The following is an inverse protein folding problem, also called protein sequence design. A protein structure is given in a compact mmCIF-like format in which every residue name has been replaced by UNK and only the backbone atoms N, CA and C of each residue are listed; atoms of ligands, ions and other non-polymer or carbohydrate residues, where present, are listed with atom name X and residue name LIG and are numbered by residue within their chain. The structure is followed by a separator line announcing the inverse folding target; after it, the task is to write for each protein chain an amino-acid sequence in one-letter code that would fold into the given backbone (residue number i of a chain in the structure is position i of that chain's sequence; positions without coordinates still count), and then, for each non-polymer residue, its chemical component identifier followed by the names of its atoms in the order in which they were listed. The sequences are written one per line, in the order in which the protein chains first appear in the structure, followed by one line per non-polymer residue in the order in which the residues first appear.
data_IF_512424051642
#
_entry.id   IF_512424051642
#
_cell.length_a   1.000
_cell.length_b   1.000
_cell.length_c   1.000
_cell.angle_alpha   90.00
_cell.angle_beta   90.00
_cell.angle_gamma   90.00
#
_symmetry.space_group_name_H-M   'P 1'
#
loop_
_entity.id
_entity.type
_entity.pdbx_description
1 polymer ?
#
# COMPACT_ATOMS: atom_id res chain seq x y z
N UNK A 1 22.83 -36.22 -19.84
CA UNK A 1 21.95 -35.80 -18.14
C UNK A 1 21.88 -34.00 -18.56
N UNK A 2 20.56 -33.46 -18.67
CA UNK A 2 20.50 -32.13 -18.46
C UNK A 2 20.61 -31.45 -16.72
N UNK A 3 21.47 -30.64 -17.24
CA UNK A 3 21.30 -30.17 -15.51
C UNK A 3 20.59 -28.87 -15.40
N UNK A 4 19.29 -29.56 -14.70
CA UNK A 4 18.36 -28.65 -14.16
C UNK A 4 19.71 -27.70 -13.54
N UNK A 5 19.65 -26.53 -13.75
CA UNK A 5 19.83 -25.14 -13.23
C UNK A 5 18.75 -25.04 -12.15
N UNK A 6 19.25 -25.12 -10.52
CA UNK A 6 18.74 -25.10 -9.65
C UNK A 6 19.12 -23.34 -9.47
N UNK A 7 18.32 -22.39 -9.94
CA UNK A 7 17.62 -20.94 -9.59
C UNK A 7 17.45 -20.76 -8.25
N UNK A 8 19.15 -20.72 -7.73
CA UNK A 8 19.22 -20.01 -6.51
C UNK A 8 18.66 -18.90 -6.08
N UNK A 9 17.60 -19.03 -4.71
CA UNK A 9 16.60 -18.01 -4.44
C UNK A 9 17.61 -16.72 -4.06
N UNK A 10 18.50 -16.78 -3.33
CA UNK A 10 19.50 -15.80 -2.89
C UNK A 10 19.27 -14.62 -3.67
N UNK A 11 19.10 -14.36 -5.22
CA UNK A 11 19.43 -13.56 -6.08
C UNK A 11 17.89 -12.81 -5.97
N UNK A 12 17.15 -13.39 -6.10
CA UNK A 12 15.59 -13.20 -6.01
C UNK A 12 15.49 -12.15 -4.70
N UNK A 13 15.86 -12.68 -3.60
CA UNK A 13 15.58 -12.22 -1.87
C UNK A 13 16.73 -10.91 -2.12
N UNK A 14 17.73 -11.02 -2.26
CA UNK A 14 18.82 -9.89 -2.29
C UNK A 14 17.78 -8.71 -3.60
N UNK A 15 17.18 -8.88 -5.04
CA UNK A 15 16.81 -7.98 -5.82
C UNK A 15 15.94 -7.17 -5.05
N UNK A 16 14.71 -8.31 -4.00
CA UNK A 16 13.93 -7.63 -3.19
C UNK A 16 14.26 -6.30 -2.29
N UNK A 17 15.64 -6.86 -1.53
CA UNK A 17 16.12 -6.20 -0.83
C UNK A 17 16.34 -4.82 -0.92
N UNK A 18 17.21 -4.72 -2.32
CA UNK A 18 17.10 -3.58 -2.95
C UNK A 18 16.32 -2.25 -2.97
N UNK A 19 15.15 -3.21 -3.51
CA UNK A 19 13.39 -2.66 -3.14
C UNK A 19 13.28 -1.48 -1.99
N UNK A 20 13.92 -1.77 -0.99
CA UNK A 20 13.48 -1.52 0.21
C UNK A 20 14.83 -0.55 1.36
N UNK A 21 15.63 -0.73 0.31
CA UNK A 21 17.00 0.31 0.84
C UNK A 21 16.88 1.89 0.12
N UNK A 22 17.26 3.16 1.33
CA UNK A 22 17.35 4.33 0.27
C UNK A 22 18.65 4.20 -0.95
N UNK A 23 18.10 5.03 -1.69
CA UNK A 23 19.16 5.48 -2.58
C UNK A 23 20.45 5.65 -2.29
N UNK A 24 20.95 6.25 -0.84
CA UNK A 24 22.33 6.62 -0.26
C UNK A 24 22.49 5.30 0.21
N UNK A 25 21.35 4.17 0.09
CA UNK A 25 22.40 2.98 0.52
C UNK A 25 22.66 1.83 -0.28
N UNK A 26 22.57 2.31 -1.71
CA UNK A 26 22.71 1.49 -2.88
C UNK A 26 23.91 0.98 -2.82
N UNK A 27 25.26 2.13 -2.91
CA UNK A 27 26.55 2.39 -2.82
C UNK A 27 27.12 1.53 -1.52
N UNK A 28 26.87 1.36 -0.50
CA UNK A 28 27.02 0.11 0.34
C UNK A 28 26.43 -0.61 0.24
N UNK A 29 25.42 -1.21 0.03
CA UNK A 29 24.99 -2.34 -0.81
C UNK A 29 25.42 -3.18 -1.36
N UNK A 30 25.77 -2.68 -2.62
CA UNK A 30 26.95 -2.46 -3.64
C UNK A 30 28.74 -3.47 -3.17
N UNK A 31 28.99 -2.87 -1.92
CA UNK A 31 29.97 -3.32 -1.64
C UNK A 31 29.75 -4.62 -0.59
N UNK A 32 28.44 -4.60 -0.53
CA UNK A 32 28.72 -5.50 0.33
C UNK A 32 29.02 -6.96 0.13
N UNK A 33 28.96 -7.69 -1.16
CA UNK A 33 29.69 -8.93 -1.80
C UNK A 33 29.06 -8.70 -3.38
N UNK A 34 29.74 -9.59 -4.06
CA UNK A 34 29.80 -9.52 -4.82
C UNK A 34 28.39 -10.43 -5.61
N UNK A 35 27.58 -10.90 -5.07
CA UNK A 35 26.55 -10.81 -5.16
C UNK A 35 24.77 -9.67 -5.15
N UNK A 36 25.85 -8.75 -4.36
CA UNK A 36 24.52 -7.19 -4.59
C UNK A 36 24.58 -6.80 -5.60
N UNK A 37 26.07 -6.97 -5.97
CA UNK A 37 26.17 -6.07 -7.40
C UNK A 37 25.36 -6.91 -8.88
N UNK A 38 25.53 -8.43 -8.42
CA UNK A 38 25.19 -9.26 -9.44
C UNK A 38 23.08 -8.96 -9.25
N UNK A 39 22.91 -8.87 -7.81
CA UNK A 39 21.37 -8.34 -7.70
C UNK A 39 21.09 -6.94 -8.55
N UNK A 40 22.07 -6.13 -7.92
CA UNK A 40 21.57 -4.66 -8.74
C UNK A 40 21.67 -4.78 -10.61
N UNK A 41 22.45 -5.44 -11.10
CA UNK A 41 22.67 -5.53 -12.88
C UNK A 41 21.70 -6.16 -12.82
N UNK A 42 20.50 -7.03 -12.34
CA UNK A 42 19.51 -7.43 -12.89
C UNK A 42 18.16 -6.92 -12.74
N UNK A 43 18.34 -5.69 -11.64
CA UNK A 43 17.00 -4.63 -11.31
C UNK A 43 16.45 -3.91 -12.73
N UNK A 44 15.49 -4.06 -13.34
CA UNK A 44 15.04 -3.08 -14.04
C UNK A 44 14.39 -1.33 -13.61
N UNK A 45 14.80 -1.67 -12.39
CA UNK A 45 13.80 -0.39 -12.01
C UNK A 45 14.24 -0.15 -10.21
N UNK A 46 14.73 0.90 -10.45
CA UNK A 46 15.62 1.69 -9.16
C UNK A 46 14.81 1.72 -8.00
N UNK A 47 15.11 1.71 -6.67
CA UNK A 47 14.65 1.82 -5.31
C UNK A 47 14.01 3.30 -5.12
N UNK A 48 12.92 3.18 -4.78
CA UNK A 48 12.55 5.16 -4.50
C UNK A 48 11.52 5.47 -3.25
N UNK A 49 11.51 5.91 -2.49
CA UNK A 49 10.76 6.58 -1.65
C UNK A 49 10.98 7.91 -1.37
N UNK A 50 10.02 8.33 -0.13
CA UNK A 50 9.25 9.74 0.21
C UNK A 50 10.97 9.99 0.78
N UNK A 51 11.95 9.36 1.10
CA UNK A 51 13.14 10.46 2.27
C UNK A 51 13.96 10.71 1.15
N UNK A 52 14.21 9.73 -0.26
CA UNK A 52 14.86 10.13 -1.09
C UNK A 52 15.15 11.80 -1.55
N UNK A 53 16.45 11.78 -1.62
CA UNK A 53 16.80 13.01 -2.01
C UNK A 53 16.41 13.86 -3.11
N UNK A 54 15.76 15.38 -3.39
CA UNK A 54 15.04 15.19 -4.63
C UNK A 54 15.69 16.10 -5.58
N UNK A 55 16.96 15.19 -6.53
CA UNK A 55 17.73 16.36 -7.17
C UNK A 55 17.97 15.16 -8.67
N UNK A 56 18.45 15.80 -9.59
CA UNK A 56 19.09 15.46 -10.81
C UNK A 56 20.18 14.88 -10.62
N UNK A 57 21.38 14.82 -9.77
CA UNK A 57 22.60 14.35 -9.24
C UNK A 57 21.95 13.00 -8.64
N UNK A 58 20.98 12.78 -8.14
CA UNK A 58 20.39 11.24 -7.84
C UNK A 58 20.29 10.42 -8.36
N UNK A 59 19.42 10.99 -9.61
CA UNK A 59 19.33 10.14 -10.68
C UNK A 59 20.60 9.72 -11.99
N UNK A 60 21.39 10.14 -11.71
CA UNK A 60 22.67 10.78 -12.36
C UNK A 60 23.76 9.33 -11.36
N UNK A 61 23.35 9.27 -10.21
CA UNK A 61 23.40 7.88 -9.00
C UNK A 61 23.18 7.08 -9.98
N UNK A 62 22.06 6.82 -9.64
CA UNK A 62 21.15 5.56 -10.06
C UNK A 62 21.07 5.15 -11.23
N UNK A 63 21.78 5.72 -12.10
CA UNK A 63 21.85 5.65 -13.75
C UNK A 63 23.44 4.96 -13.77
N UNK A 64 24.10 5.38 -12.80
CA UNK A 64 25.22 4.78 -12.77
C UNK A 64 25.33 3.19 -11.91
N UNK A 65 24.66 2.75 -11.36
CA UNK A 65 24.52 1.73 -10.48
C UNK A 65 23.25 1.02 -10.76
N UNK A 66 22.49 1.10 -11.74
CA UNK A 66 21.59 0.22 -12.48
C UNK A 66 21.73 0.48 -13.93
N UNK A 67 22.86 -0.05 -14.51
CA UNK A 67 23.30 -0.07 -15.96
C UNK A 67 21.84 -0.53 -16.82
N UNK A 68 21.53 -1.38 -16.19
CA UNK A 68 19.99 -2.57 -17.14
C UNK A 68 18.75 -1.47 -16.57
N UNK A 69 18.82 -0.20 -15.69
CA UNK A 69 17.35 0.11 -15.51
C UNK A 69 16.21 0.68 -16.92
N UNK A 70 15.24 -0.73 -16.87
CA UNK A 70 13.89 -0.02 -17.92
C UNK A 70 13.15 1.30 -17.29
N UNK A 71 12.86 1.24 -16.18
CA UNK A 71 12.27 2.08 -15.68
C UNK A 71 12.50 3.03 -14.40
N UNK A 72 12.88 4.21 -14.58
CA UNK A 72 13.09 5.21 -13.68
C UNK A 72 12.09 5.98 -12.16
N UNK A 73 11.89 5.19 -11.29
CA UNK A 73 11.31 5.38 -10.44
C UNK A 73 11.40 7.06 -9.57
N UNK A 74 11.20 7.88 -9.54
CA UNK A 74 11.20 9.20 -9.14
C UNK A 74 9.69 10.16 -8.61
N UNK A 75 10.28 10.37 -7.56
CA UNK A 75 9.14 12.11 -7.49
C UNK A 75 8.43 12.79 -8.14
N UNK A 76 7.40 13.57 -8.23
CA UNK A 76 7.21 14.52 -9.26
C UNK A 76 8.36 15.96 -9.08
N UNK A 77 8.75 16.28 -7.90
CA UNK A 77 9.76 17.34 -7.64
C UNK A 77 11.28 17.03 -8.58
N UNK A 78 11.67 15.92 -8.14
CA UNK A 78 12.69 14.91 -9.05
C UNK A 78 12.84 15.14 -10.55
N UNK A 79 11.55 14.97 -10.94
CA UNK A 79 11.12 14.41 -12.17
C UNK A 79 10.79 15.94 -13.31
N UNK A 80 10.49 16.87 -12.67
CA UNK A 80 10.82 18.09 -13.32
C UNK A 80 12.19 19.34 -12.99
N UNK A 81 13.18 18.23 -12.89
CA UNK A 81 14.51 18.77 -12.67
C UNK A 81 15.34 18.44 -13.83
N UNK A 82 14.72 17.06 -14.05
CA UNK A 82 15.87 16.45 -15.55
C UNK A 82 15.42 16.97 -16.26
N UNK A 83 17.41 17.26 -16.93
CA UNK A 83 17.45 17.84 -18.04
C UNK A 83 17.22 16.71 -19.21
N UNK A 84 17.17 17.58 -20.49
CA UNK A 84 16.95 16.55 -21.74
C UNK A 84 17.77 15.42 -21.51
N UNK A 85 19.13 15.80 -21.81
CA UNK A 85 20.89 14.79 -21.93
C UNK A 85 20.14 13.97 -20.57
N UNK A 86 19.83 13.69 -19.46
CA UNK A 86 19.16 12.64 -18.20
C UNK A 86 18.26 11.97 -18.66
N UNK A 87 17.31 12.49 -19.89
CA UNK A 87 16.39 11.60 -20.61
C UNK A 87 16.16 10.97 -21.51
N UNK A 88 17.57 11.19 -22.16
CA UNK A 88 17.73 10.65 -23.68
C UNK A 88 18.57 9.18 -23.11
N UNK A 89 18.31 8.67 -21.44
CA UNK A 89 19.19 7.43 -21.46
C UNK A 89 18.27 7.02 -20.47
N UNK A 90 16.78 7.24 -20.48
CA UNK A 90 15.64 6.62 -19.62
C UNK A 90 14.48 6.57 -20.65
N UNK A 91 14.69 4.61 -19.98
CA UNK A 91 13.61 4.14 -21.47
C UNK A 91 12.26 4.33 -21.17
N UNK A 92 11.41 4.47 -19.84
CA UNK A 92 10.63 4.59 -19.07
C UNK A 92 10.31 5.45 -17.54
N UNK A 93 9.54 6.43 -17.05
CA UNK A 93 9.39 6.90 -16.34
C UNK A 93 8.29 6.39 -15.55
N UNK A 94 8.48 5.99 -13.99
CA UNK A 94 7.27 5.84 -13.11
C UNK A 94 6.91 7.04 -12.08
N UNK A 95 5.85 8.38 -12.24
CA UNK A 95 6.32 8.91 -11.30
C UNK A 95 5.30 8.19 -9.85
N UNK A 96 6.17 8.15 -8.62
CA UNK A 96 6.05 7.77 -7.16
C UNK A 96 5.11 9.04 -6.43
N UNK A 97 3.80 8.92 -6.44
CA UNK A 97 2.78 10.14 -5.40
C UNK A 97 3.44 9.39 -4.12
N UNK A 98 3.79 10.46 -3.36
CA UNK A 98 4.00 9.80 -1.85
C UNK A 98 2.55 10.40 -0.79
N UNK A 99 1.98 11.35 -1.78
CA UNK A 99 0.40 12.31 -1.35
C UNK A 99 -0.06 11.77 -2.34
N UNK A 100 -1.34 11.75 -2.09
CA UNK A 100 -2.67 12.25 -3.41
C UNK A 100 -2.67 13.24 -3.99
N UNK A 101 -2.24 14.05 -3.77
CA UNK A 101 -1.89 15.50 -3.95
C UNK A 101 -1.05 15.04 -5.67
N UNK A 102 -1.02 15.38 -6.87
CA UNK A 102 -0.81 15.18 -8.00
C UNK A 102 -0.18 16.54 -8.01
N UNK A 103 1.20 16.14 -7.87
CA UNK A 103 1.63 17.91 -8.15
C UNK A 103 2.05 17.58 -9.47
N UNK A 104 1.68 18.61 -10.41
CA UNK A 104 1.85 18.55 -12.02
C UNK A 104 3.39 18.45 -12.43
N UNK A 105 3.43 17.02 -13.19
CA UNK A 105 4.55 16.96 -14.19
C UNK A 105 4.59 18.37 -15.43
N UNK A 106 5.55 19.15 -15.45
CA UNK A 106 5.56 20.11 -15.93
C UNK A 106 6.39 19.94 -17.31
N UNK A 107 7.64 19.10 -17.63
CA UNK A 107 8.17 18.71 -18.40
C UNK A 107 7.35 17.78 -19.14
N UNK A 108 7.63 17.99 -20.42
CA UNK A 108 6.37 17.20 -21.77
C UNK A 108 7.58 16.09 -21.77
N UNK A 109 8.59 15.90 -22.43
CA UNK A 109 9.60 14.81 -22.44
C UNK A 109 8.93 14.18 -21.21
N UNK A 110 9.23 13.87 -19.69
CA UNK A 110 8.76 13.08 -18.51
C UNK A 110 7.62 12.59 -18.88
N UNK A 111 6.69 13.61 -19.35
CA UNK A 111 4.78 12.86 -19.80
C UNK A 111 4.93 12.00 -20.33
N UNK A 112 5.64 11.88 -21.67
CA UNK A 112 6.09 11.53 -22.91
C UNK A 112 6.76 9.38 -22.26
N UNK A 113 7.34 9.72 -21.91
CA UNK A 113 7.77 8.95 -21.24
C UNK A 113 7.20 8.23 -19.69
N UNK A 114 6.16 8.90 -19.14
CA UNK A 114 5.64 8.19 -18.32
C UNK A 114 5.05 7.05 -18.37
N UNK A 115 5.53 5.93 -17.87
CA UNK A 115 4.60 4.00 -18.02
C UNK A 115 3.20 4.35 -17.23
N UNK A 116 3.09 5.16 -16.38
CA UNK A 116 1.96 4.86 -16.16
C UNK A 116 0.71 6.74 -15.84
N UNK A 117 -0.11 6.41 -16.31
CA UNK A 117 -1.56 7.44 -15.92
C UNK A 117 -2.44 7.35 -14.97
N UNK A 118 -2.74 8.73 -14.38
CA UNK A 118 -3.43 8.85 -13.49
C UNK A 118 -4.49 9.54 -13.32
N UNK A 119 -4.81 10.60 -14.37
CA UNK A 119 -5.90 10.60 -14.55
C UNK A 119 -5.96 10.61 -16.42
N UNK A 120 -7.43 10.26 -16.95
CA UNK A 120 -7.99 10.39 -18.03
C UNK A 120 -8.50 11.26 -18.08
N UNK A 121 -8.18 12.43 -19.47
CA UNK A 121 -9.42 13.27 -19.60
C UNK A 121 -10.08 12.49 -20.29
N UNK A 122 -11.52 13.67 -20.80
CA UNK A 122 -12.46 13.52 -21.42
C UNK A 122 -12.48 13.31 -22.84
N UNK A 123 -11.18 14.04 -23.16
CA UNK A 123 -11.40 14.13 -24.26
C UNK A 123 -9.95 12.86 -24.92
N UNK A 124 -10.57 12.72 -25.88
CA UNK A 124 -9.69 11.41 -27.17
C UNK A 124 -8.30 12.50 -27.22
N UNK A 125 -7.28 11.73 -27.17
CA UNK A 125 -5.83 11.59 -27.63
C UNK A 125 -5.91 12.06 -29.06
N UNK A 126 -4.96 12.68 -29.95
CA UNK A 126 -4.67 13.03 -30.90
C UNK A 126 -3.92 11.66 -31.66
N UNK A 127 -2.97 11.17 -30.76
CA UNK A 127 -2.28 9.81 -30.81
C UNK A 127 -1.93 8.98 -30.00
N UNK A 128 -2.11 7.32 -29.91
CA UNK A 128 -2.38 6.85 -28.90
C UNK A 128 -1.22 6.74 -28.33
N UNK A 129 -1.06 6.93 -27.14
CA UNK A 129 0.03 6.71 -25.96
C UNK A 129 0.48 5.90 -25.69
N UNK A 130 1.63 5.03 -26.35
CA UNK A 130 1.75 3.30 -26.32
C UNK A 130 2.97 3.20 -25.06
N UNK A 131 3.46 4.46 -24.58
CA UNK A 131 4.32 4.30 -23.61
C UNK A 131 3.68 3.95 -22.20
N UNK A 132 2.17 4.19 -21.87
CA UNK A 132 1.65 3.84 -20.90
C UNK A 132 1.11 2.60 -20.90
N UNK A 133 1.83 1.75 -19.78
CA UNK A 133 1.20 -0.06 -19.28
C UNK A 133 0.77 -0.02 -17.84
N UNK A 134 0.27 1.30 -17.32
CA UNK A 134 -0.29 1.13 -15.82
C UNK A 134 -1.01 2.15 -16.06
N UNK A 135 -2.52 2.35 -15.09
CA UNK A 135 -3.04 3.21 -14.85
C UNK A 135 -3.48 2.99 -13.44
N UNK A 136 -3.38 4.02 -12.27
CA UNK A 136 -3.86 4.11 -11.20
C UNK A 136 -4.98 5.14 -10.93
N UNK A 137 -6.15 5.11 -10.47
CA UNK A 137 -7.48 5.86 -10.51
C UNK A 137 -8.05 5.94 -8.57
N UNK A 138 -8.25 6.86 -8.20
CA UNK A 138 -8.82 7.21 -7.09
C UNK A 138 -10.37 7.48 -7.26
N UNK A 139 -10.96 7.62 -8.66
CA UNK A 139 -12.58 7.85 -8.86
C UNK A 139 -12.95 6.64 -9.69
N UNK A 140 -13.96 6.77 -9.97
CA UNK A 140 -14.96 6.17 -11.12
C UNK A 140 -14.70 7.05 -12.09
N UNK A 141 -14.96 7.95 -12.26
CA UNK A 141 -14.97 9.05 -13.51
C UNK A 141 -13.55 8.47 -14.79
N UNK A 142 -12.68 8.41 -14.03
CA UNK A 142 -11.27 7.80 -14.90
C UNK A 142 -11.03 6.70 -15.58
N UNK A 143 -11.72 6.23 -14.29
CA UNK A 143 -12.15 4.56 -14.97
C UNK A 143 -12.69 4.65 -16.33
N UNK A 144 -13.97 5.04 -16.27
CA UNK A 144 -15.11 5.27 -17.15
C UNK A 144 -14.69 5.70 -18.81
N UNK A 145 -13.40 7.42 -18.62
CA UNK A 145 -12.91 7.80 -19.36
C UNK A 145 -12.16 6.40 -20.15
N UNK A 146 -11.14 5.99 -19.49
CA UNK A 146 -10.01 5.03 -19.66
C UNK A 146 -10.78 3.86 -20.68
N UNK A 147 -11.92 3.65 -19.88
CA UNK A 147 -12.58 2.29 -20.73
C UNK A 147 -12.86 3.37 -21.99
N UNK A 148 -13.56 4.60 -22.42
CA UNK A 148 -13.91 4.72 -23.72
C UNK A 148 -13.17 4.92 -24.36
N UNK A 149 -11.81 5.52 -23.84
CA UNK A 149 -10.35 5.96 -24.99
C UNK A 149 -9.65 4.96 -24.53
N UNK A 150 -10.13 3.27 -24.77
CA UNK A 150 -9.15 2.49 -24.21
C UNK A 150 -7.73 2.23 -25.04
N UNK A 151 -8.64 1.92 -26.59
CA UNK A 151 -7.73 2.26 -27.77
C UNK A 151 -6.15 3.35 -28.05
N UNK A 152 -6.64 4.53 -26.98
CA UNK A 152 -5.73 5.00 -27.12
C UNK A 152 -4.45 5.15 -25.95
N UNK A 153 -4.73 3.93 -25.80
CA UNK A 153 -3.96 3.41 -24.62
C UNK A 153 -3.69 1.72 -24.90
N UNK A 154 -2.75 1.56 -25.88
CA UNK A 154 -2.86 -0.14 -26.61
C UNK A 154 -2.24 -0.90 -25.51
N UNK A 155 -1.10 -0.12 -24.75
CA UNK A 155 -0.19 -1.27 -24.16
C UNK A 155 -0.41 -1.54 -22.30
N UNK A 156 -1.55 -0.83 -21.98
CA UNK A 156 -2.21 -1.23 -20.87
C UNK A 156 -2.41 -2.28 -20.29
N UNK A 157 -1.40 -3.02 -19.58
CA UNK A 157 -1.56 -4.62 -18.91
C UNK A 157 -1.97 -4.48 -17.45
N UNK A 158 -1.49 -3.24 -16.54
CA UNK A 158 -2.41 -3.16 -14.98
C UNK A 158 -3.19 -1.85 -15.00
N UNK A 159 -4.39 -2.03 -14.21
CA UNK A 159 -4.93 -0.76 -13.46
C UNK A 159 -5.17 -1.13 -11.93
N UNK A 160 -4.75 -0.64 -11.32
CA UNK A 160 -5.44 -0.01 -9.87
C UNK A 160 -6.57 0.68 -9.89
N UNK A 161 -7.71 0.56 -8.94
CA UNK A 161 -8.24 1.60 -8.65
C UNK A 161 -9.13 0.95 -7.30
N UNK A 162 -9.24 2.29 -6.54
CA UNK A 162 -10.38 2.76 -5.10
C UNK A 162 -11.55 2.43 -5.79
N UNK A 163 -11.93 2.16 -5.12
CA UNK A 163 -13.59 1.61 -4.93
C UNK A 163 -13.88 2.06 -3.72
N UNK A 164 -14.83 2.84 -3.97
CA UNK A 164 -15.93 3.54 -2.97
C UNK A 164 -17.50 2.91 -2.86
N UNK A 165 -17.64 2.27 -4.91
CA UNK A 165 -18.89 1.89 -5.08
C UNK A 165 -18.69 0.92 -6.06
N UNK A 166 -19.09 -0.53 -5.44
CA UNK A 166 -18.69 -1.78 -6.33
C UNK A 166 -19.99 -1.76 -7.62
N UNK A 167 -21.17 -1.13 -8.05
CA UNK A 167 -21.70 -1.10 -8.86
C UNK A 167 -21.84 0.36 -9.58
N UNK A 168 -20.24 1.31 -9.48
CA UNK A 168 -20.55 2.01 -10.05
C UNK A 168 -19.04 1.29 -11.42
N UNK A 169 -18.12 0.83 -10.70
CA UNK A 169 -16.77 -0.08 -11.57
C UNK A 169 -17.05 -1.18 -12.27
N UNK A 170 -18.53 -2.37 -11.92
CA UNK A 170 -18.68 -3.62 -12.37
C UNK A 170 -18.65 -3.75 -13.72
N UNK A 171 -19.62 -2.50 -14.59
CA UNK A 171 -19.63 -2.16 -16.04
C UNK A 171 -18.49 -1.61 -16.35
N UNK A 172 -17.68 -0.94 -15.91
CA UNK A 172 -16.07 -0.74 -16.53
C UNK A 172 -15.09 -1.82 -16.52
N UNK A 173 -15.57 -2.32 -15.65
CA UNK A 173 -14.73 -3.60 -15.00
C UNK A 173 -14.57 -4.68 -16.29
N UNK A 174 -16.19 -4.90 -16.59
CA UNK A 174 -15.89 -6.00 -16.95
C UNK A 174 -15.83 -5.58 -18.56
N UNK A 175 -16.37 -4.58 -19.16
CA UNK A 175 -15.68 -4.07 -20.63
C UNK A 175 -14.37 -4.50 -20.62
N UNK A 176 -13.40 -3.71 -19.31
CA UNK A 176 -11.57 -3.81 -19.79
C UNK A 176 -11.31 -5.51 -19.93
N UNK A 177 -11.92 -6.37 -19.02
CA UNK A 177 -11.73 -7.91 -19.16
C UNK A 177 -12.14 -8.47 -20.00
N UNK A 178 -13.03 -7.91 -21.38
CA UNK A 178 -13.07 -8.79 -22.28
C UNK A 178 -12.18 -8.06 -23.62
N UNK A 179 -11.19 -7.01 -23.22
CA UNK A 179 -10.07 -7.02 -23.97
C UNK A 179 -9.15 -7.68 -23.99
N UNK A 180 -9.06 -8.59 -22.65
CA UNK A 180 -7.98 -9.64 -22.65
C UNK A 180 -6.17 -8.63 -22.44
N UNK A 181 -5.96 -9.70 -21.29
CA UNK A 181 -4.37 -9.03 -20.48
C UNK A 181 -4.29 -8.26 -19.94
N UNK A 182 -5.60 -7.32 -19.70
CA UNK A 182 -5.58 -6.50 -18.26
C UNK A 182 -5.67 -6.79 -17.14
N UNK A 183 -4.40 -7.15 -16.50
CA UNK A 183 -4.71 -7.07 -14.48
C UNK A 183 -5.28 -6.32 -13.97
N UNK A 184 -6.10 -6.25 -13.04
CA UNK A 184 -7.16 -5.18 -12.55
C UNK A 184 -7.08 -5.56 -11.05
N UNK A 185 -6.08 -4.28 -10.20
CA UNK A 185 -6.36 -4.59 -8.50
C UNK A 185 -7.42 -3.27 -7.83
N UNK A 186 -8.26 -4.16 -7.67
CA UNK A 186 -9.32 -3.53 -7.05
C UNK A 186 -8.87 -3.17 -5.86
N UNK A 187 -8.89 -2.00 -5.24
CA UNK A 187 -8.75 -1.72 -4.06
C UNK A 187 -10.10 -0.93 -3.27
N UNK A 188 -10.19 -1.06 -2.26
CA UNK A 188 -11.83 -0.65 -1.10
C UNK A 188 -11.13 -0.57 0.46
N UNK A 189 -12.39 0.23 0.43
CA UNK A 189 -12.28 0.81 2.45
C UNK A 189 -13.19 0.11 2.91
N UNK A 190 -13.22 -1.01 3.86
CA UNK A 190 -14.72 -1.42 4.42
C UNK A 190 -15.13 -0.40 5.96
N UNK A 191 -16.10 0.39 5.28
CA UNK A 191 -16.52 1.09 6.55
C UNK A 191 -17.73 0.55 7.27
N UNK A 192 -17.89 -0.29 7.23
CA UNK A 192 -19.29 -1.41 7.69
C UNK A 192 -19.12 -2.58 6.79
N UNK A 193 -20.17 -4.27 7.83
CA UNK A 193 -20.13 -5.24 7.51
C UNK A 193 -21.27 -5.46 5.53
N UNK A 194 -22.01 -4.29 5.64
CA UNK A 194 -22.44 -4.15 4.42
C UNK A 194 -21.99 -4.39 2.93
N UNK A 195 -20.23 -3.28 3.51
CA UNK A 195 -19.52 -3.26 2.69
C UNK A 195 -18.72 -4.64 2.01
N UNK A 196 -18.98 -5.72 2.58
CA UNK A 196 -18.29 -7.31 2.53
C UNK A 196 -18.94 -7.61 1.90
N UNK A 197 -20.42 -7.40 2.02
CA UNK A 197 -21.46 -7.93 1.27
C UNK A 197 -21.62 -7.54 -0.16
N UNK A 198 -21.37 -6.47 -0.32
CA UNK A 198 -21.37 -6.13 -1.44
C UNK A 198 -20.03 -6.20 -2.30
N UNK A 199 -18.94 -6.36 -1.94
CA UNK A 199 -17.81 -6.40 -2.05
C UNK A 199 -17.32 -8.29 -2.59
N UNK A 200 -18.60 -9.08 -1.90
CA UNK A 200 -18.80 -10.58 -2.55
C UNK A 200 -19.35 -10.80 -3.44
N UNK A 201 -21.30 -10.10 -3.48
CA UNK A 201 -21.95 -9.97 -4.62
C UNK A 201 -20.81 -9.51 -5.74
N UNK A 202 -20.30 -8.41 -5.99
CA UNK A 202 -19.31 -7.98 -7.00
C UNK A 202 -18.00 -9.19 -7.24
N UNK A 203 -17.40 -9.79 -6.36
CA UNK A 203 -16.48 -10.43 -6.76
C UNK A 203 -16.82 -12.11 -7.53
N UNK A 204 -18.57 -12.68 -6.98
CA UNK A 204 -18.93 -13.44 -7.39
C UNK A 204 -19.29 -13.08 -9.28
N UNK A 205 -19.57 -11.97 -9.08
CA UNK A 205 -20.61 -12.05 -10.58
C UNK A 205 -18.85 -11.66 -11.38
N UNK A 206 -18.25 -10.61 -10.97
CA UNK A 206 -16.85 -10.55 -12.19
C UNK A 206 -15.53 -11.48 -12.47
N UNK A 207 -15.41 -12.10 -10.54
CA UNK A 207 -14.51 -13.20 -10.85
C UNK A 207 -13.41 -12.82 -10.65
N UNK A 208 -12.61 -13.91 -10.31
CA UNK A 208 -11.11 -13.68 -10.06
C UNK A 208 -10.06 -13.54 -11.11
N UNK A 209 -10.16 -13.96 -11.77
CA UNK A 209 -9.33 -14.45 -13.33
C UNK A 209 -9.21 -12.89 -13.79
N UNK A 210 -8.03 -12.59 -13.66
CA UNK A 210 -7.13 -11.42 -14.23
C UNK A 210 -7.07 -9.83 -13.13
N UNK A 211 -8.03 -10.58 -11.55
CA UNK A 211 -8.62 -9.81 -10.62
C UNK A 211 -7.70 -9.92 -9.41
N UNK A 212 -7.38 -9.32 -8.81
CA UNK A 212 -7.08 -9.19 -7.55
C UNK A 212 -7.52 -8.00 -6.54
N UNK A 213 -7.87 -8.21 -5.17
CA UNK A 213 -8.63 -7.24 -4.24
C UNK A 213 -7.77 -6.94 -3.36
N UNK A 214 -7.80 -6.18 -2.84
CA UNK A 214 -7.60 -5.56 -1.52
C UNK A 214 -8.68 -4.55 -0.63
N UNK A 215 -8.22 -4.86 0.59
CA UNK A 215 -9.41 -3.92 1.56
C UNK A 215 -8.25 -3.29 2.50
N UNK A 216 -8.60 -2.19 2.91
CA UNK A 216 -8.62 -1.54 3.78
C UNK A 216 -9.69 -1.62 4.97
N UNK A 217 -9.44 -2.23 5.78
CA UNK A 217 -10.13 -2.14 7.18
C UNK A 217 -10.43 -0.79 7.84
N UNK A 218 -11.14 -0.18 8.55
CA UNK A 218 -11.12 1.65 8.71
C UNK A 218 -9.95 1.52 10.03
N UNK A 219 -9.29 0.71 10.11
CA UNK A 219 -8.57 0.69 11.17
C UNK A 219 -7.31 0.60 10.85
N UNK A 220 -6.93 -0.18 9.86
CA UNK A 220 -4.92 -0.22 8.95
C UNK A 220 -4.83 1.00 8.35
N UNK A 221 -4.35 2.43 9.20
CA UNK A 221 -4.07 3.58 8.71
C UNK A 221 -2.94 3.50 7.43
N UNK A 222 -4.08 3.42 6.66
CA UNK A 222 -3.59 3.13 4.87
C UNK A 222 -2.94 1.81 4.44
N UNK A 223 -3.22 0.66 4.79
CA UNK A 223 -3.01 -0.54 4.54
C UNK A 223 -3.65 -1.47 4.20
N UNK A 224 -3.23 -1.68 2.80
CA UNK A 224 -4.35 -2.62 1.93
C UNK A 224 -3.73 -4.14 2.54
N UNK A 225 -4.60 -4.56 2.71
CA UNK A 225 -4.74 -5.97 2.94
C UNK A 225 -5.47 -6.98 1.43
N UNK A 226 -4.40 -8.18 0.84
CA UNK A 226 -4.65 -8.84 -0.10
C UNK A 226 -6.22 -9.81 0.17
N UNK A 227 -7.08 -9.53 -0.17
CA UNK A 227 -8.32 -10.80 -0.10
C UNK A 227 -7.65 -11.85 -0.95
N UNK A 228 -6.89 -13.11 -0.28
CA UNK A 228 -6.78 -14.28 -1.15
C UNK A 228 -8.05 -14.44 -2.10
N UNK A 229 -8.05 -15.79 -3.33
CA UNK A 229 -9.23 -15.76 -4.32
C UNK A 229 -10.34 -16.78 -3.72
N UNK A 230 -9.69 -17.84 -2.99
CA UNK A 230 -10.71 -18.44 -2.21
C UNK A 230 -11.23 -18.32 -0.62
N UNK A 231 -11.38 -16.92 0.01
CA UNK A 231 -11.35 -16.64 0.84
C UNK A 231 -12.34 -15.68 1.06
N UNK A 232 -13.66 -15.71 2.17
CA UNK A 232 -14.49 -14.84 1.95
C UNK A 232 -14.16 -13.60 2.55
N UNK A 233 -14.00 -12.47 2.16
CA UNK A 233 -13.68 -11.22 3.31
C UNK A 233 -14.01 -10.97 4.23
N UNK A 234 -14.88 -11.20 4.45
CA UNK A 234 -16.05 -11.15 5.84
C UNK A 234 -15.06 -12.19 6.99
N UNK A 235 -14.94 -13.05 6.49
CA UNK A 235 -13.98 -13.93 7.63
C UNK A 235 -12.28 -13.57 7.82
N UNK A 236 -11.84 -12.73 6.87
CA UNK A 236 -10.41 -11.85 7.31
C UNK A 236 -10.86 -11.13 8.20
N UNK A 237 -12.17 -10.24 8.73
CA UNK A 237 -12.43 -9.56 9.61
C UNK A 237 -12.61 -9.96 10.88
N UNK A 238 -12.55 -11.56 10.80
CA UNK A 238 -12.81 -12.47 12.08
C UNK A 238 -10.59 -13.13 12.44
N UNK A 239 -10.03 -11.78 11.64
CA UNK A 239 -8.65 -12.21 12.35
C UNK A 239 -8.52 -11.04 13.40
N UNK A 240 -8.89 -9.48 12.99
CA UNK A 240 -9.00 -8.76 13.84
C UNK A 240 -9.84 -8.76 15.04
N UNK A 241 -11.44 -8.87 14.74
CA UNK A 241 -12.30 -9.03 15.52
C UNK A 241 -12.71 -10.20 15.85
N UNK A 242 -12.58 -11.28 15.27
CA UNK A 242 -12.95 -12.84 15.99
C UNK A 242 -11.82 -13.12 16.94
N UNK A 243 -11.23 -14.38 17.19
CA UNK A 243 -10.29 -14.88 17.61
C UNK A 243 -8.74 -15.31 16.68
N UNK A 244 -8.54 -14.31 15.49
CA UNK A 244 -7.88 -14.70 14.58
C UNK A 244 -7.19 -15.86 14.31
N UNK A 245 -8.39 -16.92 14.08
CA UNK A 245 -8.08 -18.04 12.74
C UNK A 245 -7.71 -18.13 11.98
N UNK A 246 -8.05 -17.31 11.08
CA UNK A 246 -7.53 -16.99 9.79
C UNK A 246 -6.17 -16.35 9.42
N UNK A 247 -5.66 -15.81 10.65
CA UNK A 247 -4.46 -14.79 10.62
C UNK A 247 -3.52 -15.38 9.54
N UNK A 248 -3.01 -17.09 9.64
CA UNK A 248 -2.31 -17.75 8.75
C UNK A 248 -2.50 -17.70 7.02
N UNK A 249 -3.55 -17.45 6.81
CA UNK A 249 -3.59 -16.73 5.11
C UNK A 249 -3.40 -15.23 4.93
N UNK A 250 -2.92 -14.53 6.04
CA UNK A 250 -2.55 -13.31 5.88
C UNK A 250 -0.50 -13.10 6.26
N UNK A 251 -0.49 -13.96 5.53
CA UNK A 251 1.32 -14.51 5.64
C UNK A 251 2.53 -12.72 4.84
N UNK A 252 1.48 -12.02 4.34
CA UNK A 252 2.21 -11.31 3.81
C UNK A 252 1.94 -9.66 4.68
N UNK A 253 1.34 -9.26 5.67
CA UNK A 253 1.25 -8.57 6.54
C UNK A 253 2.78 -7.90 6.94
N UNK A 254 3.46 -7.33 6.72
CA UNK A 254 4.96 -6.55 7.76
C UNK A 254 4.27 -5.47 8.49
N UNK A 255 3.04 -4.79 8.67
CA UNK A 255 2.73 -4.01 9.17
C UNK A 255 1.55 -3.86 9.99
N UNK A 256 1.09 -3.85 10.95
CA UNK A 256 -0.73 -3.62 10.95
C UNK A 256 -0.64 -2.56 12.36
N UNK A 257 -1.41 -1.19 11.88
CA UNK A 257 -2.19 0.00 12.91
C UNK A 257 -3.63 -0.68 12.94
N UNK A 258 -3.96 -0.03 14.46
CA UNK A 258 -5.21 -0.71 14.19
C UNK A 258 -5.67 0.21 15.64
N UNK A 259 -6.88 0.81 15.55
CA UNK A 259 -7.44 1.92 16.32
C UNK A 259 -8.87 2.02 16.93
N UNK A 260 -9.48 0.97 17.31
CA UNK A 260 -10.88 0.25 17.34
C UNK A 260 -11.52 0.77 19.02
N UNK A 261 -12.74 0.93 18.39
CA UNK A 261 -13.66 0.67 20.14
C UNK A 261 -13.57 0.16 20.71
N UNK A 262 -13.80 -1.17 20.25
CA UNK A 262 -13.78 -2.69 21.20
C UNK A 262 -12.87 -3.72 19.97
N UNK A 263 -12.57 -3.92 20.48
CA UNK A 263 -11.22 -5.19 19.92
C UNK A 263 -11.88 -6.56 20.95
N UNK A 264 -11.25 -7.94 20.28
CA UNK A 264 -11.60 -9.43 20.73
C UNK A 264 -10.32 -10.28 21.24
N UNK A 265 -9.86 -10.67 22.18
CA UNK A 265 -9.01 -11.73 22.05
C UNK A 265 -9.00 -12.39 20.73
N UNK A 266 -7.31 -12.21 19.87
CA UNK A 266 -6.93 -13.02 18.90
C UNK A 266 -5.64 -13.67 19.10
N UNK A 267 -5.44 -14.83 18.27
CA UNK A 267 -4.92 -15.62 18.10
C UNK A 267 -3.83 -14.89 17.12
N UNK A 268 -2.69 -13.71 17.01
CA UNK A 268 -2.02 -13.27 15.45
C UNK A 268 -0.43 -14.08 15.35
N UNK A 269 -0.14 -15.46 16.10
CA UNK A 269 1.15 -16.06 15.55
C UNK A 269 1.36 -16.51 14.14
N UNK A 270 -0.18 -16.57 13.65
CA UNK A 270 0.03 -16.85 12.04
C UNK A 270 0.74 -15.41 11.12
N UNK A 271 0.65 -14.69 11.64
CA UNK A 271 1.47 -13.07 10.98
C UNK A 271 3.11 -13.20 10.99
N UNK A 272 3.87 -14.34 10.93
CA UNK A 272 4.93 -14.90 10.78
C UNK A 272 5.90 -13.57 9.58
N UNK A 273 5.39 -12.78 9.25
CA UNK A 273 5.94 -11.49 8.55
C UNK A 273 5.44 -10.58 9.31
N UNK A 274 4.35 -9.95 10.18
CA UNK A 274 4.47 -8.55 10.72
C UNK A 274 5.78 -8.44 11.79
N UNK A 275 6.44 -7.22 11.81
CA UNK A 275 7.46 -6.85 12.09
C UNK A 275 6.96 -5.24 12.92
N UNK A 276 5.75 -4.55 12.92
CA UNK A 276 5.17 -3.44 13.50
C UNK A 276 3.93 -3.72 13.90
N UNK A 277 3.41 -3.54 15.30
CA UNK A 277 2.31 -3.99 15.63
C UNK A 277 1.60 -2.67 16.41
N UNK A 278 0.37 -1.60 15.80
CA UNK A 278 0.18 -0.61 16.82
C UNK A 278 -1.32 -1.23 17.02
N UNK A 279 -1.46 -1.57 18.23
CA UNK A 279 -2.93 -1.00 18.45
C UNK A 279 -4.00 -0.11 19.44
N UNK A 280 -4.49 0.33 19.54
CA UNK A 280 -5.69 0.98 20.78
C UNK A 280 -6.77 0.71 20.55
N UNK A 281 -7.41 0.45 21.73
CA UNK A 281 -8.45 -0.26 21.92
C UNK A 281 -9.19 0.22 23.38
N UNK A 282 -10.67 0.22 23.65
CA UNK A 282 -10.93 0.60 24.74
C UNK A 282 -11.32 -0.33 25.65
N UNK A 283 -11.27 -1.66 24.95
CA UNK A 283 -11.94 -2.56 26.09
C UNK A 283 -10.84 -3.51 26.63
N UNK A 284 -11.17 -4.19 27.79
CA UNK A 284 -9.63 -5.25 27.89
C UNK A 284 -9.74 -6.31 26.90
N UNK A 285 -8.29 -6.98 26.47
CA UNK A 285 -7.94 -7.62 25.43
C UNK A 285 -6.78 -8.42 25.56
N UNK A 286 -6.96 -9.43 25.52
CA UNK A 286 -5.73 -10.36 25.16
C UNK A 286 -5.25 -11.16 23.75
N UNK A 287 -4.14 -11.07 23.86
CA UNK A 287 -3.38 -11.24 22.10
C UNK A 287 -2.17 -12.09 22.07
N UNK A 288 -2.21 -13.09 21.32
CA UNK A 288 -0.94 -13.75 20.90
C UNK A 288 -0.43 -13.47 19.76
N UNK A 289 0.49 -13.06 19.78
CA UNK A 289 1.62 -12.74 19.14
C UNK A 289 3.09 -13.23 17.99
N UNK A 290 3.04 -13.02 16.92
CA UNK A 290 4.11 -13.55 16.23
C UNK A 290 5.87 -12.76 16.88
N UNK A 291 5.95 -14.00 16.85
CA UNK A 291 7.45 -13.90 17.16
C UNK A 291 8.00 -12.80 16.17
N UNK A 292 8.12 -12.88 14.85
CA UNK A 292 8.40 -12.04 14.06
C UNK A 292 8.64 -10.28 14.56
N UNK A 293 7.52 -10.16 15.14
CA UNK A 293 7.92 -8.99 15.91
C UNK A 293 8.61 -7.90 16.56
N UNK A 294 8.74 -6.81 16.01
CA UNK A 294 10.20 -5.81 16.31
C UNK A 294 9.83 -4.60 16.95
N UNK A 295 8.63 -4.09 16.64
CA UNK A 295 7.76 -3.12 17.17
C UNK A 295 6.66 -3.37 17.88
N UNK A 296 6.17 -2.94 18.94
CA UNK A 296 4.71 -2.64 19.36
C UNK A 296 4.21 -1.90 19.81
N UNK A 297 3.23 -1.45 19.43
CA UNK A 297 2.54 0.09 20.25
C UNK A 297 1.23 -0.51 20.82
N UNK A 298 0.56 -0.79 21.66
CA UNK A 298 -0.74 -0.72 22.72
C UNK A 298 -1.11 0.01 23.59
N UNK A 299 -2.33 0.13 23.80
CA UNK A 299 -2.64 0.68 24.45
C UNK A 299 -2.99 0.36 26.28
N UNK A 300 -3.56 0.88 26.99
CA UNK A 300 -3.58 0.39 28.43
C UNK A 300 -4.01 -0.89 28.96
N UNK A 301 -4.66 -1.29 27.62
CA UNK A 301 -6.33 -2.33 28.11
C UNK A 301 -6.00 -3.30 27.68
N UNK A 302 -4.86 -3.33 26.84
CA UNK A 302 -4.19 -4.99 25.99
C UNK A 302 -3.02 -5.53 27.13
N UNK A 303 -3.37 -7.41 27.11
CA UNK A 303 -2.63 -7.87 27.50
C UNK A 303 -2.12 -9.02 26.65
N UNK A 304 -0.63 -9.24 26.45
CA UNK A 304 -0.08 -10.22 25.68
C UNK A 304 0.51 -11.27 26.32
N UNK A 305 -0.56 -12.32 25.93
CA UNK A 305 -0.28 -13.85 26.17
C UNK A 305 1.21 -14.44 26.55
N UNK A 306 1.63 -14.55 24.98
CA UNK A 306 3.32 -14.67 24.98
C UNK A 306 4.55 -14.23 24.62
N UNK A 307 4.04 -12.74 25.71
CA UNK A 307 4.98 -12.12 25.89
C UNK A 307 6.32 -12.24 25.49
N UNK A 308 6.70 -13.04 26.62
CA UNK A 308 7.84 -13.63 26.59
C UNK A 308 8.58 -14.93 25.58
N UNK A 309 8.02 -14.65 24.66
CA UNK A 309 8.29 -15.70 23.16
C UNK A 309 8.47 -14.45 22.46
N UNK A 310 8.35 -13.37 22.24
CA UNK A 310 8.70 -12.28 21.52
C UNK A 310 9.85 -12.21 21.43
N UNK A 311 10.80 -12.96 21.19
CA UNK A 311 12.54 -12.59 21.07
C UNK A 311 13.06 -11.74 19.98
N UNK A 312 12.44 -11.15 19.15
CA UNK A 312 12.76 -10.22 18.25
C UNK A 312 12.67 -8.73 18.07
N UNK A 313 11.56 -8.32 19.64
CA UNK A 313 10.93 -7.20 19.90
C UNK A 313 11.94 -6.71 20.55
N UNK A 314 12.57 -5.46 20.14
CA UNK A 314 13.32 -3.78 20.20
C UNK A 314 12.51 -3.19 21.25
N UNK A 315 11.03 -2.76 20.45
CA UNK A 315 10.48 -1.35 21.07
C UNK A 315 8.67 -1.86 21.76
N UNK A 316 8.81 -0.93 22.74
CA UNK A 316 7.43 -1.14 23.01
C UNK A 316 6.83 0.36 23.28
N UNK A 317 5.52 0.60 22.93
CA UNK A 317 5.22 1.91 23.32
C UNK A 317 5.92 3.42 22.97
N UNK A 318 6.29 3.26 21.54
CA UNK A 318 7.66 4.68 21.27
C UNK A 318 8.21 5.35 21.87
N UNK A 319 8.58 4.57 23.34
CA UNK A 319 9.87 5.44 23.87
C UNK A 319 10.07 3.99 25.25
N UNK A 320 10.34 2.65 25.15
CA UNK A 320 10.31 2.11 26.08
C UNK A 320 11.28 0.98 25.13
N UNK A 321 12.38 0.56 24.99
CA UNK A 321 13.19 -0.37 24.72
C UNK A 321 12.95 -1.79 25.85
N UNK A 322 12.96 -2.91 25.21
CA UNK A 322 12.87 -4.10 25.93
C UNK A 322 13.84 -4.22 26.86
N UNK A 323 14.86 -4.10 27.73
CA UNK A 323 16.36 -4.24 28.05
C UNK A 323 15.51 -5.46 28.95
N UNK A 324 16.16 -6.35 28.36
CA UNK A 324 16.75 -7.86 29.06
C UNK A 324 15.70 -8.48 30.31
N UNK A 325 14.37 -8.83 29.79
CA UNK A 325 13.99 -9.84 30.91
C UNK A 325 12.80 -9.23 31.50
N UNK A 326 11.62 -9.81 32.38
CA UNK A 326 10.29 -9.71 33.06
C UNK A 326 10.08 -8.17 33.04
N UNK A 327 9.28 -7.90 32.29
CA UNK A 327 7.87 -7.21 33.23
C UNK A 327 6.98 -8.02 33.52
N UNK A 328 7.16 -8.32 35.16
CA UNK A 328 6.43 -8.81 35.99
C UNK A 328 5.88 -7.78 36.23
N UNK A 329 4.51 -7.54 35.78
CA UNK A 329 3.66 -6.52 35.98
C UNK A 329 3.23 -4.82 35.26
N UNK A 330 3.42 -4.84 33.96
CA UNK A 330 3.31 -3.47 33.53
C UNK A 330 2.16 -3.24 33.74
N UNK A 331 1.89 -2.18 34.99
CA UNK A 331 1.07 -1.60 35.03
C UNK A 331 0.95 -0.18 33.68
N UNK A 332 0.28 -0.37 32.89
CA UNK A 332 0.42 0.75 31.65
C UNK A 332 -0.49 2.48 32.59
N UNK A 333 0.52 3.52 32.33
CA UNK A 333 -0.07 4.38 32.79
C UNK A 333 -1.03 4.97 32.37
N UNK A 334 -2.30 5.03 33.39
CA UNK A 334 -3.37 5.51 33.27
C UNK A 334 -3.67 7.26 32.69
N UNK A 335 -3.34 6.90 31.65
CA UNK A 335 -3.82 8.23 30.83
C UNK A 335 -5.24 8.65 31.11
N UNK A 336 -5.34 9.60 31.64
CA UNK A 336 -6.58 10.30 32.18
C UNK A 336 -7.14 11.43 31.11
N UNK A 337 -7.64 10.96 30.26
CA UNK A 337 -8.43 11.64 29.08
C UNK A 337 -9.34 12.39 29.61
N UNK A 338 -9.53 13.47 30.56
CA UNK A 338 -10.18 14.49 30.70
C UNK A 338 -9.97 15.47 29.60
N UNK A 339 -10.56 15.07 28.81
CA UNK A 339 -10.99 15.96 27.51
C UNK A 339 -11.42 16.87 28.32
N UNK A 340 -11.63 18.10 28.61
CA UNK A 340 -12.30 19.44 29.17
C UNK A 340 -13.17 19.40 27.97
N UNK A 341 -14.79 19.47 27.85
CA UNK A 341 -15.32 19.54 26.68
C UNK A 341 -16.16 20.46 27.21
N UNK A 342 -15.90 21.55 26.13
CA UNK A 342 -16.37 23.48 26.97
C UNK A 342 -16.23 23.38 25.71
N UNK A 343 -17.24 22.46 24.58
CA UNK A 343 -17.63 23.01 23.30
C UNK A 343 -19.48 23.10 23.69
N UNK A 344 -19.63 23.71 24.17
CA UNK A 344 -21.79 24.18 24.17
C UNK A 344 -21.68 25.13 22.52
N UNK A 345 -22.35 24.51 22.12
CA UNK A 345 -22.84 24.96 20.41
C UNK A 345 -24.33 25.60 21.06
N UNK A 346 -24.30 26.89 21.23
CA UNK A 346 -25.20 27.79 21.41
C UNK A 346 -26.07 27.82 20.16
N UNK A 347 -26.86 26.90 19.67
CA UNK A 347 -27.84 27.15 18.52
C UNK A 347 -29.02 28.03 18.95
N UNK A 348 -29.02 29.23 18.92
CA UNK A 348 -29.71 29.86 18.77
C UNK A 348 -30.77 30.01 17.35
N UNK A 349 -31.87 29.50 17.69
CA UNK A 349 -33.21 29.44 16.80
C UNK A 349 -33.64 30.66 16.61
N UNK A 350 -33.42 31.49 15.66
CA UNK A 350 -34.39 32.61 15.34
C UNK A 350 -35.28 32.47 14.62
N UNK A 351 -36.38 32.26 15.33
CA UNK A 351 -37.76 31.89 14.10
C UNK A 351 -37.67 33.87 14.09
N UNK A 352 -38.13 33.56 12.37
CA UNK A 352 -38.41 35.33 11.78
C UNK A 352 -39.45 34.46 11.04
N UNK A 353 -41.18 35.11 11.56
CA UNK A 353 -42.09 35.25 10.45
C UNK A 353 -41.98 35.98 9.60
N UNK A 354 -42.55 35.98 8.37
CA UNK A 354 -42.28 37.00 7.21
C UNK A 354 -44.13 36.18 6.63
N UNK A 355 -45.21 36.31 7.23
CA UNK A 355 -46.64 36.42 5.99
C UNK A 355 -46.04 37.95 5.80
N UNK A 356 -46.63 37.98 3.95
CA UNK A 356 -47.14 39.21 3.02
C UNK A 356 -47.52 38.49 1.81
N UNK A 357 -48.91 38.86 1.49
CA UNK A 357 -49.02 39.16 -0.33
C UNK A 357 -48.27 37.89 -1.11
#
# INVERSE_FOLDING_TARGET
MAKTERTTLEPIFLMNVVLYITQSDVENFVLVSHKCCDALDRLHVNPWSSESEKSEAVVKKILKYFPKLQTLQIDPKTANTLSDETLANIPRIRIVYTNNKQSHIKNAKVKELSDTVYTIDSKKLETPNVYVVRAFFDDFTELTNLVQFIEEYPNIEFIEIMCYSFEQIKNPIQKLLKRGGIKIHVKFEVSNFTMYDHFEAFRKEVGTTNIYYSFNAIFTNGTYLLVPPDVVAKDLHGIFYGDGEMAHKLYAIKEARISVSDYCNADLRGLTCLTLLEIYCYNKVTLNLPTSLIELNLSSKINVANFSDLKCLKKVNKNEFVQGKQLHEYTLPSYDNSYDSDYSDDYDSDDSDHDSE
#
